data_IF_084059080824
#
_entry.id   IF_084059080824
#
_cell.length_a   1.000
_cell.length_b   1.000
_cell.length_c   1.000
_cell.angle_alpha   90.00
_cell.angle_beta   90.00
_cell.angle_gamma   90.00
#
_symmetry.space_group_name_H-M   'P 1'
#
loop_
_entity.id
_entity.type
_entity.pdbx_description
1 polymer ?
#
# COMPACT_ATOMS: atom_id res chain seq x y z
N UNK A 1 -17.85 17.66 1.74
CA UNK A 1 -16.66 17.31 2.48
C UNK A 1 -15.56 16.55 1.66
N UNK A 2 -13.60 16.36 1.50
CA UNK A 2 -13.01 15.97 0.72
C UNK A 2 -12.40 14.92 1.67
N UNK A 3 -12.11 13.69 1.47
CA UNK A 3 -11.56 13.25 2.40
C UNK A 3 -10.17 13.16 2.13
N UNK A 4 -9.02 13.83 2.68
CA UNK A 4 -7.32 14.25 2.75
C UNK A 4 -6.78 12.85 3.35
N UNK A 5 -6.33 11.94 2.56
CA UNK A 5 -5.46 10.62 3.29
C UNK A 5 -4.20 11.20 2.89
N UNK A 6 -3.57 10.64 4.15
CA UNK A 6 -1.81 10.61 4.26
C UNK A 6 -1.10 9.97 2.91
N UNK A 7 0.34 10.19 2.70
CA UNK A 7 1.04 10.22 2.07
C UNK A 7 1.26 8.66 2.39
N UNK A 8 1.46 7.38 1.73
CA UNK A 8 2.02 5.79 2.33
C UNK A 8 3.30 5.59 1.75
N UNK A 9 3.97 5.27 2.45
CA UNK A 9 5.51 4.50 2.39
C UNK A 9 4.99 3.16 2.02
N UNK A 10 5.89 2.96 0.84
CA UNK A 10 5.81 1.54 0.42
C UNK A 10 7.02 0.66 0.61
N UNK A 11 6.61 -0.16 0.91
CA UNK A 11 8.15 -1.40 1.38
C UNK A 11 7.77 -2.74 0.85
N UNK A 12 8.96 -3.02 -0.11
CA UNK A 12 9.25 -3.78 -0.99
C UNK A 12 10.90 -4.59 -0.35
N UNK A 13 10.63 -6.09 -0.42
CA UNK A 13 12.15 -7.02 -0.15
C UNK A 13 12.37 -6.18 1.37
N UNK A 14 11.66 -5.92 2.13
CA UNK A 14 11.91 -5.31 3.33
C UNK A 14 12.68 -4.20 3.60
N UNK A 15 12.39 -3.42 2.67
CA UNK A 15 12.99 -2.40 2.04
C UNK A 15 12.22 -1.26 1.80
N UNK A 16 11.88 -0.01 1.94
CA UNK A 16 11.44 1.38 1.48
C UNK A 16 11.57 1.78 0.61
N UNK A 17 10.72 1.60 -0.76
CA UNK A 17 10.70 2.18 -1.71
C UNK A 17 10.96 3.23 -1.92
N UNK A 18 12.18 3.50 -2.69
CA UNK A 18 12.65 5.49 -2.10
C UNK A 18 11.52 6.44 -3.48
N UNK A 19 11.06 6.89 -3.31
CA UNK A 19 10.36 7.86 -4.03
C UNK A 19 10.66 9.73 -4.04
N UNK A 20 11.09 10.31 -4.90
CA UNK A 20 11.18 11.64 -4.96
C UNK A 20 10.29 12.54 -5.75
N UNK A 21 9.79 13.53 -4.86
CA UNK A 21 9.22 14.76 -5.42
C UNK A 21 9.45 15.34 -6.34
N UNK A 22 10.92 15.97 -5.69
CA UNK A 22 11.88 16.86 -6.85
C UNK A 22 12.01 16.39 -8.31
N UNK A 23 12.35 14.65 -8.16
CA UNK A 23 12.59 14.31 -9.14
C UNK A 23 11.57 13.61 -9.67
N UNK A 24 10.40 13.92 -9.51
CA UNK A 24 8.97 13.12 -10.42
C UNK A 24 9.08 11.66 -10.15
N UNK A 25 10.00 11.18 -9.63
CA UNK A 25 9.80 9.29 -9.40
C UNK A 25 8.81 9.09 -8.77
N UNK A 26 7.73 8.76 -8.67
CA UNK A 26 6.84 8.40 -7.56
C UNK A 26 6.31 6.98 -8.31
N UNK A 27 5.52 6.17 -7.22
CA UNK A 27 4.84 4.68 -7.75
C UNK A 27 3.45 5.53 -7.63
N UNK A 28 2.28 5.26 -8.72
CA UNK A 28 0.95 5.46 -8.84
C UNK A 28 0.31 4.25 -7.99
N UNK A 29 -1.02 4.74 -7.31
CA UNK A 29 -2.08 3.94 -6.83
C UNK A 29 -2.28 2.87 -7.74
N UNK A 30 -2.43 3.34 -9.07
CA UNK A 30 -2.89 2.47 -10.34
C UNK A 30 -2.01 1.08 -10.10
N UNK A 31 -0.62 1.73 -10.58
CA UNK A 31 0.36 0.45 -9.96
C UNK A 31 0.36 -0.01 -8.88
N UNK A 32 0.17 0.20 -8.01
CA UNK A 32 0.33 -0.21 -6.93
C UNK A 32 -1.26 -1.32 -6.90
N UNK A 33 -2.09 -0.95 -7.09
CA UNK A 33 -3.49 -1.84 -7.26
C UNK A 33 -2.96 -2.96 -8.28
N UNK A 34 -2.39 -2.42 -9.39
CA UNK A 34 -2.32 -3.99 -10.39
C UNK A 34 -1.73 -4.91 -9.88
N UNK A 35 -0.51 -4.24 -9.20
CA UNK A 35 0.82 -4.92 -8.40
C UNK A 35 0.06 -6.45 -7.33
N UNK A 36 -0.40 -5.81 -6.43
CA UNK A 36 -1.18 -6.08 -5.58
C UNK A 36 -2.84 -7.42 -5.23
N UNK A 37 -3.21 -6.40 -6.35
CA UNK A 37 -4.90 -6.47 -6.61
C UNK A 37 -5.88 -5.76 -5.53
N UNK A 38 -6.50 -5.33 -6.59
CA UNK A 38 -7.34 -4.24 -5.91
C UNK A 38 -8.21 -4.66 -4.65
N UNK A 39 -8.50 -6.00 -4.22
CA UNK A 39 -8.91 -6.61 -2.77
C UNK A 39 -8.12 -6.39 -2.44
N UNK A 40 -7.00 -6.75 -2.38
CA UNK A 40 -5.85 -6.33 -1.25
C UNK A 40 -5.07 -5.40 -1.02
N UNK A 41 -5.35 -4.05 -1.87
CA UNK A 41 -4.91 -2.90 -1.77
C UNK A 41 -6.35 -2.49 -0.88
N UNK A 42 -7.48 -2.45 -1.57
CA UNK A 42 -8.98 -2.05 -0.66
C UNK A 42 -8.65 -2.30 0.94
N UNK A 43 -8.40 -4.08 1.49
CA UNK A 43 -8.59 -3.97 2.51
C UNK A 43 -7.35 -3.21 3.43
N UNK A 44 -6.10 -3.14 2.81
CA UNK A 44 -5.54 -2.81 3.68
C UNK A 44 -5.17 -1.32 3.76
N UNK A 45 -6.04 -0.12 3.28
CA UNK A 45 -6.50 1.17 3.17
C UNK A 45 -7.58 0.89 4.16
N UNK A 46 -8.40 0.06 4.61
CA UNK A 46 -9.72 0.42 5.29
C UNK A 46 -9.23 0.04 6.72
N UNK A 47 -8.38 -1.03 6.53
CA UNK A 47 -8.05 -0.93 7.96
C UNK A 47 -7.18 -0.02 8.77
N UNK A 48 -6.80 0.91 8.25
CA UNK A 48 -5.80 2.04 8.47
C UNK A 48 -6.62 3.79 8.58
N UNK A 49 -6.71 4.46 10.28
CA UNK A 49 -7.10 5.90 9.95
C UNK A 49 -6.45 6.46 9.07
N UNK A 50 -6.93 7.19 8.18
CA UNK A 50 -6.77 8.19 7.36
C UNK A 50 -5.67 9.06 6.96
N UNK A 51 -5.57 9.26 8.70
CA UNK A 51 -4.80 10.73 9.21
C UNK A 51 -3.45 9.74 9.86
N UNK A 52 -3.48 8.37 9.96
CA UNK A 52 -2.02 7.87 10.34
C UNK A 52 -0.92 7.64 9.30
N UNK A 53 0.33 7.64 9.45
CA UNK A 53 1.30 7.33 8.77
C UNK A 53 0.83 5.53 8.42
N UNK A 54 0.81 5.79 7.14
CA UNK A 54 1.09 4.04 6.80
C UNK A 54 1.92 4.05 5.80
N UNK A 55 2.95 2.48 6.20
CA UNK A 55 3.71 1.89 5.47
C UNK A 55 2.74 0.60 4.80
N UNK A 56 3.26 0.81 3.28
CA UNK A 56 2.35 -0.56 3.13
C UNK A 56 3.54 -1.57 2.78
N UNK A 57 3.18 -2.79 2.96
CA UNK A 57 4.30 -4.04 2.62
C UNK A 57 3.76 -4.39 1.56
N UNK A 58 4.14 -4.37 0.29
CA UNK A 58 4.26 -5.36 -0.49
C UNK A 58 3.80 -6.97 -0.86
N UNK A 59 4.98 -7.03 -0.10
CA UNK A 59 4.89 -8.49 -0.69
C UNK A 59 4.09 -9.57 0.46
N UNK A 60 3.69 -8.81 1.98
CA UNK A 60 2.95 -9.05 2.44
C UNK A 60 1.61 -9.07 1.86
N UNK A 61 1.23 -8.30 1.56
CA UNK A 61 -0.46 -8.05 0.26
C UNK A 61 -0.39 -8.74 -0.54
N UNK A 62 0.86 -9.64 -1.37
CA UNK A 62 0.88 -10.70 -2.12
C UNK A 62 1.04 -11.85 -1.76
N UNK A 63 1.37 -11.99 -0.49
CA UNK A 63 1.36 -13.40 0.13
C UNK A 63 0.17 -13.99 0.26
N UNK A 64 0.49 -15.33 -0.16
CA UNK A 64 -0.36 -16.48 -0.42
C UNK A 64 -0.65 -17.28 1.42
N UNK A 65 -0.38 -16.35 2.18
CA UNK A 65 -0.12 -17.10 3.78
C UNK A 65 -1.01 -16.61 4.72
N UNK A 66 -1.26 -17.33 5.47
CA UNK A 66 -2.11 -17.30 6.63
C UNK A 66 -1.54 -15.84 7.75
N UNK A 67 -0.11 -15.43 7.29
CA UNK A 67 -0.25 -13.67 7.69
C UNK A 67 -0.68 -12.64 7.14
N UNK A 68 -1.10 -12.72 5.36
CA UNK A 68 -1.77 -12.18 4.78
C UNK A 68 -3.53 -12.10 4.95
N UNK A 69 -4.13 -10.90 5.86
CA UNK A 69 -5.53 -11.34 6.45
C UNK A 69 -6.43 -10.95 5.23
N UNK A 70 -6.09 -10.94 3.79
CA UNK A 70 -7.14 -11.02 2.94
C UNK A 70 -7.15 -12.53 2.23
N UNK A 71 -6.22 -13.24 2.26
CA UNK A 71 -6.07 -14.67 1.92
C UNK A 71 -7.28 -15.64 2.03
N UNK A 72 -8.23 -15.17 3.35
CA UNK A 72 -9.43 -15.82 3.66
C UNK A 72 -10.45 -15.15 2.75
N UNK A 73 -10.68 -14.20 2.40
CA UNK A 73 -11.79 -13.03 1.89
C UNK A 73 -11.92 -12.95 0.59
#
# INVERSE_FOLDING_TARGET
YVALVQMVSLIKDGSKISMSTRAGQFVTLKWLVDEVGASAARFFYLMRDINSQFEFDIDLAKSKTSDNPVYYV
#
